data_IF_027981688345
#
_entry.id   IF_027981688345
#
_cell.length_a   1.000
_cell.length_b   1.000
_cell.length_c   1.000
_cell.angle_alpha   90.00
_cell.angle_beta   90.00
_cell.angle_gamma   90.00
#
_symmetry.space_group_name_H-M   'P 1'
#
loop_
_entity.id
_entity.type
_entity.pdbx_description
1 polymer ?
#
# COMPACT_ATOMS: atom_id res chain seq x y z
N UNK A 1 0.17 23.15 7.72
CA UNK A 1 0.34 21.55 7.69
C UNK A 1 0.57 20.92 6.52
N UNK A 2 1.81 20.49 5.91
CA UNK A 2 1.80 20.13 4.45
C UNK A 2 0.86 18.88 4.34
N UNK A 3 -0.15 18.83 3.86
CA UNK A 3 -0.73 17.45 3.06
C UNK A 3 0.27 16.49 2.08
N UNK A 4 0.72 15.80 2.79
CA UNK A 4 1.18 14.83 1.76
C UNK A 4 1.07 13.96 0.48
N UNK A 5 1.67 14.35 -0.24
CA UNK A 5 1.71 14.73 -1.55
C UNK A 5 1.83 13.14 -2.18
N UNK A 6 0.05 12.86 -2.05
CA UNK A 6 -0.02 10.88 -3.24
C UNK A 6 0.85 11.53 -4.50
N UNK A 7 1.42 10.55 -4.81
CA UNK A 7 2.49 10.48 -5.55
C UNK A 7 1.69 9.23 -6.58
N UNK A 8 1.25 8.14 -6.01
CA UNK A 8 0.60 7.18 -6.75
C UNK A 8 -0.82 6.66 -6.40
N UNK A 9 -1.64 6.55 -7.60
CA UNK A 9 -2.83 5.86 -7.02
C UNK A 9 -3.66 4.85 -8.20
N UNK A 10 -3.57 3.48 -7.84
CA UNK A 10 -4.38 2.96 -8.97
C UNK A 10 -5.92 2.52 -8.29
N UNK A 11 -6.24 2.36 -10.01
CA UNK A 11 -8.17 1.60 -9.34
C UNK A 11 -8.32 0.80 -10.81
N UNK A 12 -9.28 -0.34 -11.20
CA UNK A 12 -10.19 -0.69 -12.04
C UNK A 12 -10.69 0.36 -12.67
N UNK A 13 -10.77 0.42 -14.25
CA UNK A 13 -11.90 0.97 -14.66
C UNK A 13 -12.70 0.07 -15.59
N UNK A 14 -14.08 0.18 -15.89
CA UNK A 14 -14.74 0.07 -16.94
C UNK A 14 -13.96 0.25 -18.29
N UNK A 15 -14.91 -0.80 -19.01
CA UNK A 15 -14.38 -0.27 -20.62
C UNK A 15 -14.56 1.18 -21.26
N UNK A 16 -16.39 1.33 -20.88
CA UNK A 16 -16.38 2.88 -20.77
C UNK A 16 -16.11 3.90 -20.05
N UNK A 17 -15.16 3.86 -18.99
CA UNK A 17 -14.47 4.28 -18.19
C UNK A 17 -13.06 4.89 -18.83
N UNK A 18 -12.62 3.71 -19.51
CA UNK A 18 -11.41 4.16 -20.16
C UNK A 18 -11.23 4.65 -21.16
N UNK A 19 -12.38 4.28 -22.07
CA UNK A 19 -12.64 5.47 -23.12
C UNK A 19 -12.79 6.97 -23.20
N UNK A 20 -13.45 6.93 -21.85
CA UNK A 20 -13.64 8.23 -21.44
C UNK A 20 -12.68 9.27 -20.73
N UNK A 21 -11.21 8.53 -20.28
CA UNK A 21 -10.22 8.70 -19.86
C UNK A 21 -9.40 8.86 -21.34
N UNK A 22 -9.45 8.34 -22.22
CA UNK A 22 -8.85 8.44 -23.08
C UNK A 22 -8.99 9.21 -24.04
N UNK A 23 -10.19 9.49 -23.89
CA UNK A 23 -11.10 10.80 -24.79
C UNK A 23 -10.17 12.36 -23.66
N UNK A 24 -10.92 12.25 -22.09
CA UNK A 24 -10.33 13.31 -21.63
C UNK A 24 -8.23 13.68 -21.77
N UNK A 25 -7.75 12.49 -21.81
CA UNK A 25 -6.24 12.74 -21.76
C UNK A 25 -5.81 13.29 -23.43
N UNK A 26 -6.80 13.03 -24.30
CA UNK A 26 -7.04 13.48 -25.91
C UNK A 26 -6.97 15.06 -25.75
N UNK A 27 -8.16 15.51 -25.20
CA UNK A 27 -8.66 16.94 -25.17
C UNK A 27 -8.05 17.68 -23.91
N UNK A 28 -6.85 17.23 -23.37
CA UNK A 28 -6.47 18.06 -22.06
C UNK A 28 -4.96 18.02 -21.99
N UNK A 29 -4.60 18.17 -23.62
CA UNK A 29 -2.50 18.53 -23.47
C UNK A 29 -1.90 17.10 -22.80
N UNK A 30 -2.19 16.49 -22.73
CA UNK A 30 -1.62 15.08 -22.77
C UNK A 30 -0.40 14.44 -23.74
N UNK A 31 0.50 14.36 -23.59
CA UNK A 31 1.72 14.06 -24.65
C UNK A 31 1.14 12.48 -24.47
N UNK A 32 0.86 11.93 -25.26
CA UNK A 32 0.53 10.16 -25.60
C UNK A 32 1.90 9.64 -25.55
N UNK A 33 2.02 8.33 -25.07
CA UNK A 33 3.60 7.61 -25.08
C UNK A 33 2.70 6.32 -25.56
N UNK A 34 3.77 5.32 -25.89
CA UNK A 34 3.93 4.57 -25.92
C UNK A 34 4.31 3.52 -24.74
N UNK A 35 3.78 2.75 -24.24
CA UNK A 35 4.62 2.24 -22.97
C UNK A 35 4.45 0.98 -22.74
N UNK A 36 5.19 -0.22 -22.69
CA UNK A 36 4.65 -2.05 -22.92
C UNK A 36 3.40 -1.92 -21.96
N UNK A 37 2.79 -2.75 -22.25
CA UNK A 37 1.11 -3.64 -21.59
C UNK A 37 0.29 -2.65 -21.45
N UNK A 38 0.25 -1.08 -21.57
CA UNK A 38 -0.18 -0.42 -21.85
C UNK A 38 -1.40 -0.03 -22.84
N UNK A 39 -2.72 -0.19 -23.49
CA UNK A 39 -3.93 0.61 -24.02
C UNK A 39 -3.52 1.69 -24.38
N UNK A 40 -3.15 2.61 -23.43
CA UNK A 40 -2.86 3.94 -23.75
C UNK A 40 -1.85 4.48 -22.21
N UNK A 41 -1.33 5.65 -22.30
CA UNK A 41 -0.41 6.06 -22.04
C UNK A 41 -0.61 7.57 -21.89
N UNK A 42 -0.45 8.45 -20.84
CA UNK A 42 -0.68 10.08 -21.47
C UNK A 42 0.56 10.71 -20.30
N UNK A 43 1.20 11.40 -20.79
CA UNK A 43 1.86 12.29 -19.77
C UNK A 43 1.87 13.83 -19.81
N UNK A 44 1.78 13.97 -18.75
CA UNK A 44 1.71 15.86 -18.55
C UNK A 44 2.28 16.65 -17.56
N UNK A 45 3.46 17.50 -17.70
CA UNK A 45 4.33 18.25 -16.53
C UNK A 45 4.91 16.89 -15.74
N UNK A 46 4.76 16.79 -14.33
CA UNK A 46 5.26 15.46 -13.72
C UNK A 46 3.90 14.07 -13.63
N UNK A 47 3.09 14.29 -14.01
CA UNK A 47 1.69 13.57 -14.04
C UNK A 47 2.02 12.45 -15.16
N UNK A 48 1.82 11.09 -14.74
CA UNK A 48 1.95 10.50 -15.64
C UNK A 48 0.32 9.14 -15.67
N UNK A 49 -0.15 8.68 -16.35
CA UNK A 49 -1.41 8.66 -16.33
C UNK A 49 -1.61 6.73 -17.51
N UNK A 50 -1.32 5.90 -16.79
CA UNK A 50 -1.31 4.38 -17.88
C UNK A 50 -2.49 3.52 -17.37
N UNK A 51 -3.12 3.29 -18.58
CA UNK A 51 -3.84 2.31 -18.35
C UNK A 51 -3.46 0.94 -19.27
N UNK A 52 -3.31 0.24 -17.97
CA UNK A 52 -3.02 -1.58 -18.77
C UNK A 52 -4.11 -2.29 -19.46
N UNK A 53 -3.54 -3.12 -20.20
CA UNK A 53 -4.55 -4.33 -21.10
C UNK A 53 -5.36 -5.03 -19.71
N UNK A 54 -4.69 -4.95 -18.64
CA UNK A 54 -5.37 -5.69 -17.23
C UNK A 54 -6.65 -4.71 -16.78
N UNK A 55 -6.86 -4.08 -17.71
CA UNK A 55 -7.71 -2.86 -17.07
C UNK A 55 -7.53 -2.31 -15.88
N UNK A 56 -6.44 -2.36 -15.50
CA UNK A 56 -6.13 -1.34 -14.15
C UNK A 56 -5.13 -0.12 -15.03
N UNK A 57 -5.63 0.82 -13.69
CA UNK A 57 -5.30 2.49 -14.51
C UNK A 57 -4.36 2.77 -13.36
N UNK A 58 -3.43 3.19 -13.35
CA UNK A 58 -2.11 4.00 -12.76
C UNK A 58 -1.61 5.41 -13.05
N UNK A 59 -1.71 5.57 -11.51
CA UNK A 59 -1.77 7.80 -11.79
C UNK A 59 -0.38 7.67 -10.95
N UNK A 60 0.50 8.21 -11.31
CA UNK A 60 1.88 8.60 -10.65
C UNK A 60 2.09 9.76 -11.48
N UNK A 61 3.16 10.74 -10.10
CA UNK A 61 3.93 11.61 -10.13
C UNK A 61 3.12 12.93 -9.64
N UNK A 62 3.87 13.66 -9.63
CA UNK A 62 3.28 15.33 -8.95
C UNK A 62 1.70 15.62 -9.43
N UNK A 63 1.07 16.00 -8.58
CA UNK A 63 -0.46 16.13 -8.75
C UNK A 63 -1.29 15.13 -9.05
N UNK A 64 -0.88 13.85 -9.02
CA UNK A 64 -1.55 12.56 -8.47
C UNK A 64 -2.94 12.62 -7.82
N UNK A 65 -2.86 13.12 -6.85
CA UNK A 65 -4.37 14.09 -5.81
C UNK A 65 -5.35 15.17 -6.55
N UNK A 66 -4.92 15.78 -7.25
CA UNK A 66 -5.38 16.98 -7.95
C UNK A 66 -6.16 16.31 -8.92
N UNK A 67 -5.37 15.11 -9.64
CA UNK A 67 -6.01 14.63 -11.01
C UNK A 67 -6.91 13.60 -10.27
N UNK A 68 -7.04 13.10 -9.75
CA UNK A 68 -8.22 12.38 -8.74
C UNK A 68 -9.44 12.84 -8.31
N UNK A 69 -9.09 13.67 -7.74
CA UNK A 69 -10.08 14.36 -6.72
C UNK A 69 -10.66 15.63 -8.16
N UNK A 70 -10.38 15.71 -9.09
CA UNK A 70 -11.08 16.66 -10.01
C UNK A 70 -11.05 16.19 -11.23
N UNK A 71 -10.82 15.11 -11.61
CA UNK A 71 -10.61 14.63 -12.80
C UNK A 71 -11.42 13.10 -12.98
N UNK A 72 -10.47 12.34 -12.27
CA UNK A 72 -10.69 10.60 -12.01
C UNK A 72 -11.37 10.73 -11.46
N UNK A 73 -12.69 11.14 -10.75
CA UNK A 73 -13.67 10.82 -9.56
C UNK A 73 -15.11 11.45 -10.30
N UNK A 74 -14.80 12.83 -10.65
CA UNK A 74 -15.95 13.58 -10.84
C UNK A 74 -16.43 13.25 -11.84
N UNK A 75 -15.72 12.86 -13.49
CA UNK A 75 -15.52 12.93 -14.39
C UNK A 75 -14.94 11.41 -15.20
N UNK A 76 -14.59 10.55 -14.58
CA UNK A 76 -14.65 9.05 -14.93
C UNK A 76 -15.27 8.06 -14.13
N UNK A 77 -14.90 7.85 -13.08
CA UNK A 77 -15.10 7.19 -12.11
C UNK A 77 -16.90 7.90 -11.63
N UNK A 78 -17.32 8.93 -11.72
CA UNK A 78 -18.72 9.45 -11.02
C UNK A 78 -18.84 9.18 -9.76
N UNK A 79 -17.94 8.91 -8.73
CA UNK A 79 -17.93 8.31 -7.05
C UNK A 79 -16.08 9.01 -6.92
N UNK A 80 -16.81 9.79 -5.47
CA UNK A 80 -15.81 10.14 -4.41
C UNK A 80 -14.97 8.97 -3.48
N UNK A 81 -13.88 8.13 -3.96
CA UNK A 81 -13.21 7.41 -3.34
C UNK A 81 -12.02 7.74 -2.89
N UNK A 82 -11.51 8.50 -3.04
CA UNK A 82 -9.70 8.98 -1.98
C UNK A 82 -10.53 9.99 -0.99
N UNK A 83 -9.88 9.14 -0.05
CA UNK A 83 -10.18 9.62 1.26
C UNK A 83 -11.33 9.21 2.25
N UNK A 84 -12.38 8.22 1.24
CA UNK A 84 -13.25 7.79 1.78
C UNK A 84 -13.12 5.96 1.58
N UNK A 85 -11.99 5.60 1.64
CA UNK A 85 -11.64 4.38 2.03
C UNK A 85 -12.26 3.29 2.89
N UNK A 86 -12.15 3.63 4.19
CA UNK A 86 -13.18 3.42 5.22
C UNK A 86 -15.06 3.69 4.99
N UNK A 87 -15.14 3.91 4.33
CA UNK A 87 -16.42 4.24 3.83
C UNK A 87 -17.30 3.84 2.63
N UNK A 88 -15.97 3.02 1.84
CA UNK A 88 -16.18 2.23 0.55
C UNK A 88 -16.04 0.45 1.20
N UNK A 89 -14.92 0.39 2.07
CA UNK A 89 -14.79 -0.63 2.36
C UNK A 89 -14.97 -0.71 3.91
N UNK A 90 -15.83 -0.89 4.55
CA UNK A 90 -16.34 -1.58 5.81
C UNK A 90 -15.60 -2.27 6.01
N UNK A 91 -14.95 -3.44 5.42
CA UNK A 91 -14.36 -4.07 6.03
C UNK A 91 -13.32 -3.92 6.36
N UNK A 92 -12.50 -2.69 5.94
CA UNK A 92 -10.81 -1.88 6.43
C UNK A 92 -10.95 -1.64 7.27
N UNK A 93 -11.68 -0.91 8.22
CA UNK A 93 -12.06 -0.15 9.49
C UNK A 93 -12.40 -1.59 10.40
N UNK A 94 -12.59 -3.02 9.91
CA UNK A 94 -13.12 -3.99 11.00
C UNK A 94 -11.53 -4.09 12.14
N UNK A 95 -12.26 -4.84 13.40
CA UNK A 95 -10.81 -5.15 13.84
C UNK A 95 -10.65 -6.21 13.24
N UNK A 96 -8.88 -6.84 13.41
CA UNK A 96 -8.25 -7.69 12.84
C UNK A 96 -6.72 -7.86 13.53
N UNK A 97 -6.62 -9.51 13.55
CA UNK A 97 -5.22 -9.58 13.78
C UNK A 97 -4.26 -10.14 12.61
N UNK A 98 -3.80 -9.39 12.25
CA UNK A 98 -2.15 -9.87 11.24
C UNK A 98 -1.13 -10.22 12.36
N UNK A 99 -0.45 -11.04 11.34
CA UNK A 99 1.00 -11.67 12.14
C UNK A 99 2.07 -11.88 10.77
N UNK A 100 2.78 -11.41 11.12
CA UNK A 100 3.70 -11.38 9.90
C UNK A 100 5.08 -11.69 10.60
N UNK A 101 6.20 -12.73 9.79
CA UNK A 101 7.50 -12.44 9.86
C UNK A 101 8.41 -12.04 9.08
N UNK A 102 10.00 -11.59 9.86
CA UNK A 102 10.98 -11.36 9.23
C UNK A 102 12.41 -12.09 9.70
N UNK A 103 13.44 -12.29 8.70
CA UNK A 103 14.54 -13.28 9.26
C UNK A 103 14.44 -14.57 8.52
N UNK A 104 13.49 -14.64 7.77
CA UNK A 104 13.22 -16.07 6.92
C UNK A 104 14.41 -16.54 6.44
N UNK A 105 14.76 -15.75 5.49
CA UNK A 105 15.76 -15.79 4.70
C UNK A 105 17.46 -15.28 5.12
N UNK A 106 17.25 -14.54 5.79
CA UNK A 106 18.60 -14.05 6.47
C UNK A 106 19.37 -14.94 7.09
N UNK A 107 20.97 -15.16 6.57
CA UNK A 107 21.64 -16.37 7.25
C UNK A 107 22.04 -16.04 8.78
N UNK A 108 22.32 -14.42 9.04
CA UNK A 108 22.31 -14.35 10.17
C UNK A 108 21.36 -13.88 10.97
N UNK A 109 21.40 -13.66 12.40
CA UNK A 109 20.58 -12.97 13.18
C UNK A 109 19.01 -13.92 13.35
N UNK A 110 18.25 -13.47 14.09
CA UNK A 110 16.78 -14.40 14.74
C UNK A 110 16.25 -14.10 13.42
N UNK A 111 14.70 -14.63 13.97
CA UNK A 111 13.80 -15.64 13.09
C UNK A 111 12.52 -14.41 13.86
N UNK A 112 11.95 -13.46 13.40
CA UNK A 112 11.27 -12.81 14.70
C UNK A 112 10.24 -12.69 13.59
N UNK A 113 8.46 -12.76 14.51
CA UNK A 113 7.20 -13.31 14.23
C UNK A 113 6.69 -12.19 15.03
N UNK A 114 6.25 -11.33 15.00
CA UNK A 114 4.72 -10.16 14.77
C UNK A 114 3.52 -10.30 14.75
N UNK A 115 2.33 -10.27 15.79
CA UNK A 115 1.10 -10.26 15.65
C UNK A 115 0.93 -8.92 16.11
N UNK A 116 -0.30 -8.10 15.28
CA UNK A 116 -0.64 -7.11 15.58
C UNK A 116 -1.76 -7.26 15.57
N UNK A 117 -2.67 -6.41 16.48
CA UNK A 117 -4.29 -6.42 16.86
C UNK A 117 -4.88 -5.18 16.39
N UNK A 118 -5.47 -4.91 15.38
CA UNK A 118 -6.06 -3.40 15.45
C UNK A 118 -7.32 -3.43 15.45
N UNK A 119 -7.96 -2.11 15.61
CA UNK A 119 -8.89 -1.79 16.03
C UNK A 119 -9.72 -0.27 14.66
N UNK A 120 -11.06 -0.03 14.45
CA UNK A 120 -10.98 0.88 14.02
C UNK A 120 -10.02 2.07 14.31
N UNK A 121 -10.43 2.82 15.18
CA UNK A 121 -9.59 3.74 16.12
C UNK A 121 -8.12 4.08 15.81
N UNK A 122 -7.62 2.43 15.63
CA UNK A 122 -6.11 2.20 15.56
C UNK A 122 -5.75 2.40 13.92
N UNK A 123 -6.47 1.93 12.85
CA UNK A 123 -6.37 2.37 11.62
C UNK A 123 -6.44 3.40 11.13
N UNK A 124 -7.38 3.93 11.72
CA UNK A 124 -7.45 5.34 10.90
C UNK A 124 -5.95 6.56 11.79
N UNK A 125 -6.00 6.60 13.03
CA UNK A 125 -4.53 6.84 13.20
C UNK A 125 -3.47 6.69 12.38
N UNK A 126 -3.40 5.76 12.34
CA UNK A 126 -1.98 4.51 11.44
C UNK A 126 -2.47 5.10 9.97
N UNK A 127 -3.19 5.37 9.32
CA UNK A 127 -3.74 6.21 8.05
C UNK A 127 -2.69 7.50 8.08
N UNK A 128 -3.40 8.77 9.11
CA UNK A 128 -2.52 9.42 9.24
C UNK A 128 -1.39 9.53 9.16
N UNK A 129 -0.60 9.00 9.97
CA UNK A 129 0.72 8.44 10.35
C UNK A 129 1.76 7.94 9.24
N UNK A 130 0.50 7.52 8.08
CA UNK A 130 1.21 6.89 7.08
C UNK A 130 1.98 5.43 7.28
N UNK A 131 1.69 5.12 8.04
CA UNK A 131 1.77 3.44 8.17
C UNK A 131 1.31 2.47 6.78
N UNK A 132 2.07 1.70 6.11
CA UNK A 132 1.98 1.24 4.94
C UNK A 132 2.76 -0.03 4.89
N UNK A 133 2.78 -0.66 4.28
CA UNK A 133 3.48 -1.83 3.58
C UNK A 133 5.28 -1.28 3.69
N UNK A 134 5.64 -2.21 4.74
CA UNK A 134 6.88 -2.23 4.94
C UNK A 134 7.82 -2.69 3.55
N UNK A 135 7.80 -3.39 2.81
CA UNK A 135 8.37 -3.41 1.67
C UNK A 135 8.62 -1.94 0.69
N UNK A 136 7.67 -0.72 0.99
CA UNK A 136 8.00 0.48 0.64
C UNK A 136 8.75 1.25 1.53
N UNK A 137 8.84 0.74 2.33
CA UNK A 137 9.84 1.61 3.67
C UNK A 137 11.55 1.64 3.48
N UNK A 138 11.83 2.06 2.42
CA UNK A 138 13.86 2.21 2.39
C UNK A 138 14.31 2.28 3.40
N UNK A 139 14.10 2.46 4.69
CA UNK A 139 14.97 3.32 5.73
C UNK A 139 14.86 2.53 6.88
N UNK A 140 15.79 2.13 7.57
CA UNK A 140 16.05 1.27 8.92
C UNK A 140 15.45 2.63 9.98
N UNK A 141 16.02 3.95 10.01
CA UNK A 141 15.51 4.88 10.60
C UNK A 141 13.82 5.25 10.67
N UNK A 142 13.39 4.96 9.42
CA UNK A 142 11.92 4.82 9.23
C UNK A 142 11.32 4.11 9.99
N UNK A 143 11.65 2.71 9.61
CA UNK A 143 11.06 1.41 10.45
C UNK A 143 11.30 1.55 12.43
N UNK A 144 12.18 1.98 12.29
CA UNK A 144 12.40 2.43 13.79
C UNK A 144 11.31 3.44 14.62
N UNK A 145 10.89 4.43 13.64
CA UNK A 145 9.81 5.87 13.83
C UNK A 145 8.75 5.11 14.22
N UNK A 146 8.11 3.97 12.76
CA UNK A 146 6.75 2.91 12.49
C UNK A 146 6.82 2.96 13.63
N UNK A 147 7.84 1.63 13.85
CA UNK A 147 7.69 0.78 15.03
C UNK A 147 7.19 1.42 16.44
N UNK A 148 7.97 2.26 16.71
CA UNK A 148 7.54 3.40 17.98
C UNK A 148 5.89 3.88 17.61
N UNK A 149 5.70 4.16 16.41
CA UNK A 149 4.42 4.70 16.63
C UNK A 149 2.92 3.33 16.87
N UNK A 150 3.13 2.31 16.06
CA UNK A 150 2.36 1.36 16.36
C UNK A 150 2.69 0.93 17.99
N UNK A 151 3.48 1.02 18.64
CA UNK A 151 3.79 0.11 20.13
C UNK A 151 3.24 1.66 20.96
N UNK A 152 2.98 2.94 20.52
CA UNK A 152 2.90 3.62 21.16
C UNK A 152 1.43 4.03 20.93
N UNK A 153 0.48 3.27 20.01
CA UNK A 153 -0.67 3.80 19.90
C UNK A 153 -2.30 3.05 20.66
N UNK A 154 -2.58 4.12 21.09
CA UNK A 154 -3.65 3.18 22.29
C UNK A 154 -4.63 2.71 21.43
N UNK A 155 -5.11 0.96 22.18
CA UNK A 155 -5.46 0.44 21.69
C UNK A 155 -5.05 -0.67 20.61
N UNK A 156 -3.89 -0.27 19.93
CA UNK A 156 -3.12 -1.67 19.34
C UNK A 156 -2.66 -2.38 20.36
N UNK A 157 -2.75 -3.80 20.42
CA UNK A 157 -2.14 -4.49 21.16
C UNK A 157 -1.24 -5.33 19.98
N UNK A 158 -0.05 -5.41 20.74
CA UNK A 158 1.74 -6.08 19.70
C UNK A 158 1.63 -7.53 20.50
N UNK A 159 2.22 -8.12 19.92
CA UNK A 159 3.20 -9.68 20.53
C UNK A 159 4.66 -9.35 19.75
N UNK A 160 5.70 -9.94 19.92
CA UNK A 160 6.59 -9.43 19.25
C UNK A 160 7.98 -11.26 19.93
N UNK A 161 7.77 -12.37 19.09
CA UNK A 161 8.53 -13.80 19.33
C UNK A 161 9.78 -13.59 18.31
N UNK A 162 10.85 -13.30 19.29
CA UNK A 162 12.35 -13.66 18.39
C UNK A 162 12.78 -14.90 18.90
N UNK A 163 13.36 -15.54 17.68
CA UNK A 163 13.72 -16.65 17.50
C UNK A 163 15.11 -16.79 17.50
N UNK A 164 16.15 -16.87 18.26
CA UNK A 164 17.23 -16.49 18.01
C UNK A 164 18.33 -17.72 17.79
N UNK A 165 19.12 -17.43 17.06
CA UNK A 165 19.92 -18.65 16.10
C UNK A 165 19.99 -19.94 16.76
N UNK A 166 20.41 -19.62 18.17
CA UNK A 166 20.64 -20.86 18.41
C UNK A 166 19.35 -21.91 18.92
N UNK A 167 18.02 -21.34 19.29
CA UNK A 167 17.11 -21.74 19.18
C UNK A 167 16.02 -22.27 18.24
N UNK A 168 17.04 -21.36 16.74
CA UNK A 168 16.11 -22.01 15.82
C UNK A 168 17.06 -22.90 15.46
N UNK A 169 17.92 -23.28 15.31
CA UNK A 169 19.37 -24.13 14.65
C UNK A 169 18.37 -25.64 15.80
N UNK A 170 18.12 -25.56 17.18
CA UNK A 170 17.60 -26.53 17.99
C UNK A 170 16.25 -27.63 17.31
N UNK A 171 15.80 -26.40 16.92
CA UNK A 171 13.93 -25.95 16.22
C UNK A 171 14.07 -26.57 14.89
N UNK A 172 15.01 -26.05 14.31
CA UNK A 172 15.05 -26.69 12.38
C UNK A 172 15.85 -28.25 12.99
N UNK A 173 16.54 -28.37 13.62
CA UNK A 173 17.15 -29.98 13.74
C UNK A 173 15.96 -30.70 14.09
N UNK A 174 15.26 -30.45 14.58
CA UNK A 174 13.86 -31.25 14.86
C UNK A 174 12.69 -32.13 13.84
N UNK A 175 12.35 -30.14 13.45
CA UNK A 175 11.51 -29.91 12.17
C UNK A 175 11.90 -29.92 10.72
N UNK A 176 13.24 -29.87 10.55
CA UNK A 176 13.79 -29.71 9.56
C UNK A 176 12.88 -29.06 8.31
N UNK A 177 12.11 -28.29 8.42
CA UNK A 177 11.79 -27.21 7.83
C UNK A 177 11.16 -25.85 8.55
N UNK A 178 11.43 -24.76 8.07
CA UNK A 178 11.34 -23.42 8.66
C UNK A 178 9.86 -23.26 8.77
N UNK A 179 8.84 -23.71 7.26
CA UNK A 179 7.36 -23.44 7.80
C UNK A 179 6.86 -24.22 9.22
N UNK A 180 7.37 -25.31 9.54
CA UNK A 180 6.98 -25.86 10.81
C UNK A 180 7.15 -25.22 12.08
N UNK A 181 8.66 -24.54 11.78
CA UNK A 181 8.93 -23.75 13.38
C UNK A 181 7.81 -22.14 13.32
N UNK A 182 6.90 -22.04 11.70
CA UNK A 182 6.24 -20.81 11.49
C UNK A 182 4.79 -20.66 12.16
N UNK A 183 5.01 -22.11 12.18
CA UNK A 183 3.24 -22.75 12.17
C UNK A 183 2.76 -23.27 13.60
#
# INVERSE_FOLDING_TARGET
>A
MAEKNLTSYTCKLTEEQAAQLETHLLAHDYEMREVPHTRFAGHRDKLNVNYYTSSKLLVQGKGTREFVEFVLEPEILKEARLGYEAEINPDFIRPRLGVDESGKGDFFGPLVVAGVYVNESVVRHWQEQGIKDSKRVTSDKRIAQLAKVIRTTPGCIWSVVPIGPETYNRMHAKMRTVNKILA
#
